data_IF_602572214324
#
_entry.id   IF_602572214324
#
_cell.length_a   1.000
_cell.length_b   1.000
_cell.length_c   1.000
_cell.angle_alpha   90.00
_cell.angle_beta   90.00
_cell.angle_gamma   90.00
#
_symmetry.space_group_name_H-M   'P 1'
#
loop_
_entity.id
_entity.type
_entity.pdbx_description
1 polymer ?
#
# COMPACT_ATOMS: atom_id res chain seq x y z
N UNK A 1 -69.90 -38.11 -14.42
CA UNK A 1 -68.20 -38.06 -14.70
C UNK A 1 -67.80 -36.85 -15.39
N UNK A 2 -68.06 -35.95 -15.99
CA UNK A 2 -67.88 -34.22 -16.03
C UNK A 2 -67.69 -33.63 -15.12
N UNK A 3 -68.32 -33.68 -14.33
CA UNK A 3 -68.03 -32.94 -13.10
C UNK A 3 -66.75 -33.24 -12.12
N UNK A 4 -66.26 -34.55 -12.56
CA UNK A 4 -65.23 -35.21 -11.61
C UNK A 4 -63.87 -34.69 -12.32
N UNK A 5 -64.31 -34.82 -13.37
CA UNK A 5 -62.78 -34.53 -14.15
C UNK A 5 -62.68 -32.97 -14.34
N UNK A 6 -63.85 -31.87 -14.41
CA UNK A 6 -63.31 -30.74 -14.14
C UNK A 6 -62.56 -30.53 -12.76
N UNK A 7 -63.09 -30.63 -11.65
CA UNK A 7 -62.42 -30.50 -10.13
C UNK A 7 -61.02 -31.33 -10.35
N UNK A 8 -60.92 -32.30 -10.95
CA UNK A 8 -59.15 -32.90 -11.53
C UNK A 8 -58.57 -31.86 -12.33
N UNK A 9 -58.86 -31.48 -13.48
CA UNK A 9 -58.36 -30.79 -14.13
C UNK A 9 -58.26 -29.07 -13.51
N UNK A 10 -58.81 -28.54 -12.47
CA UNK A 10 -58.65 -27.48 -11.78
C UNK A 10 -57.71 -27.69 -10.63
N UNK A 11 -57.74 -29.03 -10.04
CA UNK A 11 -56.78 -29.56 -9.27
C UNK A 11 -55.67 -29.43 -9.96
N UNK A 12 -54.89 -30.15 -10.71
CA UNK A 12 -54.01 -30.11 -11.82
C UNK A 12 -53.57 -28.90 -12.25
N UNK A 13 -54.11 -27.91 -12.61
CA UNK A 13 -53.66 -26.66 -12.70
C UNK A 13 -53.63 -25.98 -11.31
N UNK A 14 -53.88 -26.03 -10.67
CA UNK A 14 -53.43 -25.52 -9.28
C UNK A 14 -51.91 -25.66 -8.85
N UNK A 15 -51.79 -27.35 -9.42
CA UNK A 15 -50.47 -27.81 -8.47
C UNK A 15 -49.68 -27.63 -10.15
N UNK A 16 -49.42 -27.08 -11.08
CA UNK A 16 -48.63 -26.49 -12.05
C UNK A 16 -48.52 -27.88 -13.07
N UNK A 17 -49.63 -28.76 -12.78
CA UNK A 17 -49.78 -30.39 -13.89
C UNK A 17 -49.99 -29.28 -15.02
N UNK A 18 -49.71 -28.58 -15.83
CA UNK A 18 -50.77 -28.01 -17.14
C UNK A 18 -51.08 -29.39 -17.73
N UNK A 19 -50.62 -29.90 -18.52
CA UNK A 19 -50.35 -31.09 -19.11
C UNK A 19 -51.44 -32.32 -18.92
N UNK A 20 -51.67 -32.66 -17.48
CA UNK A 20 -52.81 -33.51 -17.14
C UNK A 20 -54.05 -32.51 -17.60
N UNK A 21 -54.30 -31.20 -16.62
CA UNK A 21 -55.00 -30.59 -16.59
C UNK A 21 -56.05 -30.20 -17.80
N UNK A 22 -54.87 -30.03 -19.20
CA UNK A 22 -55.76 -29.96 -20.47
C UNK A 22 -56.11 -31.10 -20.75
N UNK A 23 -55.54 -32.38 -20.51
CA UNK A 23 -56.00 -33.90 -20.90
C UNK A 23 -57.40 -33.98 -20.15
N UNK A 24 -57.28 -33.56 -19.22
CA UNK A 24 -59.19 -33.45 -18.35
C UNK A 24 -60.09 -32.10 -18.49
N UNK A 25 -59.63 -31.31 -18.94
CA UNK A 25 -60.30 -30.45 -19.46
C UNK A 25 -60.93 -30.47 -20.69
N UNK A 26 -60.08 -31.30 -21.77
CA UNK A 26 -60.39 -31.93 -22.78
C UNK A 26 -61.55 -33.27 -23.15
N UNK A 27 -61.50 -33.94 -21.83
CA UNK A 27 -62.23 -34.83 -21.38
C UNK A 27 -63.55 -34.72 -21.42
N UNK A 28 -63.43 -33.36 -20.34
CA UNK A 28 -65.01 -32.45 -20.04
C UNK A 28 -65.89 -32.27 -21.36
N UNK A 29 -64.77 -31.23 -22.27
CA UNK A 29 -65.38 -30.85 -23.70
C UNK A 29 -65.76 -31.84 -24.61
N UNK A 30 -64.93 -33.11 -24.72
CA UNK A 30 -65.97 -34.02 -25.38
C UNK A 30 -66.92 -34.64 -25.32
N UNK A 31 -67.33 -34.61 -23.57
CA UNK A 31 -68.62 -34.70 -23.39
C UNK A 31 -69.65 -33.64 -23.71
N UNK A 32 -69.31 -32.55 -23.32
CA UNK A 32 -70.13 -31.04 -23.27
C UNK A 32 -69.65 -30.23 -24.04
N UNK A 33 -68.91 -30.20 -25.39
CA UNK A 33 -68.08 -28.97 -25.74
C UNK A 33 -68.65 -27.51 -26.02
N UNK A 34 -69.62 -27.24 -24.87
CA UNK A 34 -69.79 -25.81 -24.69
C UNK A 34 -69.74 -25.41 -22.95
N UNK A 35 -69.12 -26.30 -22.83
CA UNK A 35 -68.87 -25.97 -21.04
C UNK A 35 -67.97 -25.13 -20.76
N UNK A 36 -68.07 -24.03 -20.21
CA UNK A 36 -67.66 -22.87 -20.25
C UNK A 36 -66.23 -22.93 -18.74
N UNK A 37 -66.84 -23.54 -18.23
CA UNK A 37 -65.32 -23.79 -16.92
C UNK A 37 -64.53 -24.46 -17.32
N UNK A 38 -64.85 -25.59 -18.13
CA UNK A 38 -63.46 -26.32 -19.27
C UNK A 38 -62.84 -25.28 -20.04
N UNK A 39 -63.55 -25.24 -21.00
CA UNK A 39 -62.89 -24.13 -22.24
C UNK A 39 -61.93 -22.88 -21.58
N UNK A 40 -61.87 -22.29 -20.22
CA UNK A 40 -61.35 -21.46 -18.83
C UNK A 40 -59.95 -22.45 -18.67
N UNK A 41 -60.12 -23.34 -18.15
CA UNK A 41 -59.21 -24.30 -17.46
C UNK A 41 -58.01 -24.59 -18.31
N UNK A 42 -58.70 -25.24 -20.00
CA UNK A 42 -57.81 -25.18 -21.11
C UNK A 42 -57.30 -24.15 -21.31
N UNK A 43 -57.82 -23.09 -21.86
CA UNK A 43 -57.25 -21.99 -22.34
C UNK A 43 -56.06 -21.55 -21.02
N UNK A 44 -56.18 -21.31 -20.05
CA UNK A 44 -55.24 -20.80 -18.77
C UNK A 44 -54.36 -21.80 -18.65
N UNK A 45 -54.37 -23.28 -19.43
CA UNK A 45 -53.04 -24.35 -18.92
C UNK A 45 -52.62 -24.56 -20.04
N UNK A 46 -53.22 -24.00 -21.39
CA UNK A 46 -52.48 -24.10 -22.61
C UNK A 46 -51.43 -22.48 -22.64
N UNK A 47 -52.04 -21.21 -22.22
CA UNK A 47 -51.41 -20.45 -21.70
C UNK A 47 -49.76 -20.20 -20.72
N UNK A 48 -50.73 -20.94 -19.49
CA UNK A 48 -49.57 -21.14 -18.55
C UNK A 48 -48.13 -22.25 -19.38
N UNK A 49 -48.80 -23.36 -19.73
CA UNK A 49 -47.78 -24.39 -20.15
C UNK A 49 -46.75 -23.53 -21.48
N UNK A 50 -47.32 -22.71 -21.99
CA UNK A 50 -46.90 -21.83 -23.17
C UNK A 50 -45.60 -20.96 -22.35
N UNK A 51 -46.03 -20.23 -21.74
CA UNK A 51 -44.94 -19.50 -20.30
C UNK A 51 -43.84 -20.14 -19.97
N UNK A 52 -44.36 -21.28 -19.14
CA UNK A 52 -43.31 -22.28 -18.31
C UNK A 52 -42.49 -22.74 -19.58
N UNK A 53 -42.81 -23.36 -20.54
CA UNK A 53 -41.72 -23.30 -21.43
C UNK A 53 -40.50 -22.46 -22.10
N UNK A 54 -41.42 -21.52 -22.30
CA UNK A 54 -40.52 -20.47 -22.25
C UNK A 54 -39.31 -20.01 -21.36
N UNK A 55 -39.86 -20.21 -19.85
CA UNK A 55 -38.84 -19.77 -19.00
C UNK A 55 -37.64 -21.29 -18.91
N UNK A 56 -38.38 -22.29 -19.32
CA UNK A 56 -37.33 -23.66 -19.12
C UNK A 56 -36.32 -23.04 -20.45
N UNK A 57 -36.36 -22.54 -21.74
CA UNK A 57 -35.84 -22.94 -22.80
C UNK A 57 -35.07 -21.55 -22.92
N UNK A 58 -35.01 -20.59 -22.03
CA UNK A 58 -34.34 -19.53 -21.45
C UNK A 58 -33.29 -19.56 -20.26
N UNK A 59 -33.71 -21.00 -19.79
CA UNK A 59 -33.29 -21.28 -18.47
C UNK A 59 -31.56 -21.98 -18.83
N UNK A 60 -32.32 -23.41 -19.79
CA UNK A 60 -30.92 -24.39 -20.43
C UNK A 60 -30.19 -23.25 -21.57
N UNK A 61 -30.79 -22.23 -22.34
CA UNK A 61 -29.83 -21.45 -23.16
C UNK A 61 -28.86 -20.70 -21.96
N UNK A 62 -28.99 -20.23 -21.28
CA UNK A 62 -28.15 -19.59 -19.90
C UNK A 62 -27.41 -21.00 -19.56
N UNK A 63 -27.75 -21.50 -19.14
CA UNK A 63 -27.31 -22.69 -18.52
C UNK A 63 -25.61 -23.10 -19.49
N UNK A 64 -25.92 -23.45 -21.35
CA UNK A 64 -25.34 -23.67 -21.97
C UNK A 64 -24.34 -22.72 -22.24
N UNK A 65 -24.82 -21.09 -22.26
CA UNK A 65 -23.91 -20.25 -22.41
C UNK A 65 -22.89 -19.76 -21.25
N UNK A 66 -23.09 -20.93 -19.99
CA UNK A 66 -22.59 -20.93 -18.92
C UNK A 66 -22.74 -19.28 -18.02
N UNK A 67 -23.93 -18.49 -18.22
CA UNK A 67 -24.65 -17.83 -17.37
C UNK A 67 -25.27 -18.35 -16.12
N UNK A 68 -24.48 -18.74 -15.06
CA UNK A 68 -24.90 -19.97 -14.38
C UNK A 68 -25.79 -19.48 -13.40
N UNK A 69 -25.40 -17.70 -12.66
CA UNK A 69 -27.08 -17.07 -11.89
C UNK A 69 -27.95 -17.09 -13.12
N UNK A 70 -27.93 -16.50 -13.98
CA UNK A 70 -29.19 -15.80 -14.87
C UNK A 70 -29.97 -17.30 -15.30
N UNK A 71 -29.17 -18.25 -15.38
CA UNK A 71 -29.86 -19.83 -15.52
C UNK A 71 -30.50 -20.29 -14.41
N UNK A 72 -30.33 -20.02 -12.71
CA UNK A 72 -30.84 -20.08 -11.73
C UNK A 72 -31.89 -19.51 -11.73
N UNK A 73 -31.48 -18.59 -11.83
CA UNK A 73 -33.06 -17.11 -11.82
C UNK A 73 -34.24 -18.08 -12.26
N UNK A 74 -33.86 -18.46 -14.07
CA UNK A 74 -35.23 -18.62 -14.63
C UNK A 74 -35.66 -19.73 -14.17
N UNK A 75 -34.60 -21.08 -13.82
CA UNK A 75 -35.06 -21.81 -12.99
C UNK A 75 -35.89 -22.16 -11.64
N UNK A 76 -35.83 -20.71 -10.60
CA UNK A 76 -36.45 -20.35 -9.78
C UNK A 76 -38.31 -19.98 -10.07
N UNK A 77 -37.61 -19.30 -11.13
CA UNK A 77 -39.11 -19.17 -12.20
C UNK A 77 -39.80 -19.86 -12.21
N UNK A 78 -39.16 -20.95 -13.17
CA UNK A 78 -40.15 -22.13 -13.70
C UNK A 78 -40.35 -22.76 -12.33
N UNK A 79 -39.59 -23.05 -10.88
CA UNK A 79 -40.32 -23.81 -9.78
C UNK A 79 -41.34 -22.78 -9.20
N UNK A 80 -41.85 -21.40 -9.17
CA UNK A 80 -42.68 -20.41 -8.38
C UNK A 80 -43.85 -21.49 -9.35
N UNK A 81 -43.70 -21.50 -10.92
CA UNK A 81 -44.96 -22.27 -11.16
C UNK A 81 -45.41 -23.57 -11.02
N UNK A 82 -44.34 -24.57 -11.14
CA UNK A 82 -44.98 -25.51 -10.65
C UNK A 82 -44.04 -25.91 -9.19
N UNK A 83 -44.42 -25.30 -8.16
CA UNK A 83 -43.58 -26.02 -6.70
C UNK A 83 -43.77 -27.72 -6.67
N UNK A 84 -42.52 -27.91 -6.21
CA UNK A 84 -42.05 -29.17 -5.75
C UNK A 84 -41.71 -30.03 -7.61
N UNK A 85 -41.54 -29.70 -8.32
CA UNK A 85 -41.23 -29.92 -9.73
C UNK A 85 -39.62 -31.16 -9.66
N UNK A 86 -39.55 -32.12 -9.65
CA UNK A 86 -38.24 -33.06 -9.50
C UNK A 86 -36.73 -32.56 -10.30
N UNK A 87 -37.37 -32.44 -11.62
CA UNK A 87 -35.66 -32.13 -12.41
C UNK A 87 -35.60 -30.38 -12.33
N UNK A 88 -36.34 -29.82 -12.48
CA UNK A 88 -36.11 -28.18 -11.76
C UNK A 88 -35.22 -28.54 -10.44
N UNK A 89 -35.91 -28.63 -9.51
CA UNK A 89 -34.79 -29.12 -8.02
C UNK A 89 -33.76 -29.44 -8.41
N UNK A 90 -33.19 -30.76 -8.78
CA UNK A 90 -32.16 -30.99 -9.04
C UNK A 90 -31.39 -30.29 -10.17
N UNK A 91 -31.64 -29.02 -11.25
CA UNK A 91 -31.13 -28.49 -11.57
C UNK A 91 -30.58 -27.17 -11.38
N UNK A 92 -31.56 -26.67 -10.43
CA UNK A 92 -31.00 -25.82 -9.16
C UNK A 92 -29.70 -26.47 -8.83
N UNK A 93 -30.13 -27.43 -7.77
CA UNK A 93 -29.56 -27.76 -6.96
C UNK A 93 -27.34 -28.85 -7.74
N UNK A 94 -27.83 -28.88 -9.18
CA UNK A 94 -26.67 -28.94 -10.00
C UNK A 94 -26.11 -27.45 -10.27
N UNK A 95 -26.53 -26.66 -10.67
CA UNK A 95 -25.96 -25.23 -10.74
C UNK A 95 -25.33 -24.83 -10.10
N UNK A 96 -26.40 -24.81 -8.43
CA UNK A 96 -25.88 -24.13 -6.94
C UNK A 96 -24.50 -25.83 -6.65
N UNK A 97 -24.28 -26.32 -6.89
CA UNK A 97 -23.23 -27.14 -6.63
C UNK A 97 -21.76 -26.40 -7.66
N UNK A 98 -22.07 -26.35 -9.00
CA UNK A 98 -21.10 -25.49 -10.07
C UNK A 98 -21.10 -24.25 -9.91
N UNK A 99 -21.63 -23.27 -8.76
CA UNK A 99 -21.38 -22.15 -8.88
C UNK A 99 -20.70 -22.17 -7.42
N UNK A 100 -20.61 -22.94 -6.69
CA UNK A 100 -19.99 -23.40 -5.58
C UNK A 100 -18.95 -23.98 -6.00
N UNK A 101 -18.27 -24.39 -6.38
CA UNK A 101 -17.10 -25.28 -7.37
C UNK A 101 -16.03 -24.20 -7.83
N UNK A 102 -17.01 -23.40 -8.91
CA UNK A 102 -16.23 -22.16 -9.20
C UNK A 102 -15.94 -20.88 -8.30
N UNK A 103 -16.65 -21.02 -7.06
CA UNK A 103 -16.33 -20.24 -5.85
C UNK A 103 -15.24 -20.62 -5.31
N UNK A 104 -15.47 -21.83 -5.11
CA UNK A 104 -13.94 -22.25 -4.22
C UNK A 104 -12.63 -22.55 -5.11
N UNK A 105 -12.63 -22.86 -6.08
CA UNK A 105 -11.76 -22.62 -7.30
C UNK A 105 -10.93 -21.31 -7.16
N UNK A 106 -11.87 -20.22 -6.88
CA UNK A 106 -11.32 -18.71 -7.24
C UNK A 106 -10.80 -18.10 -5.84
N UNK A 107 -11.53 -18.94 -4.62
CA UNK A 107 -10.95 -18.74 -3.77
C UNK A 107 -9.59 -19.31 -3.00
N UNK A 108 -9.63 -20.38 -3.80
CA UNK A 108 -8.43 -20.83 -3.79
C UNK A 108 -6.91 -20.20 -4.23
N UNK A 109 -7.03 -19.45 -5.38
CA UNK A 109 -6.10 -18.74 -6.30
C UNK A 109 -6.22 -17.51 -5.27
N UNK A 110 -7.37 -17.09 -4.71
CA UNK A 110 -7.20 -15.16 -3.87
C UNK A 110 -6.49 -15.25 -2.79
N UNK A 111 -6.65 -16.91 -2.09
CA UNK A 111 -5.67 -16.99 -1.03
C UNK A 111 -4.38 -16.95 -1.54
N UNK A 112 -3.94 -17.75 -2.31
CA UNK A 112 -2.30 -17.86 -2.95
C UNK A 112 -2.03 -16.61 -3.55
N UNK A 113 -2.38 -15.58 -3.84
CA UNK A 113 -2.38 -14.47 -4.39
C UNK A 113 -2.24 -13.46 -3.31
N UNK A 114 -3.19 -13.54 -1.85
CA UNK A 114 -2.98 -12.87 -0.75
C UNK A 114 -1.57 -13.23 -0.40
N UNK A 115 -1.17 -14.53 -0.27
CA UNK A 115 0.07 -15.22 0.93
C UNK A 115 0.69 -14.30 0.20
N UNK A 116 1.13 -14.12 -1.37
CA UNK A 116 2.06 -13.67 -2.04
C UNK A 116 2.30 -11.80 -2.39
N UNK A 117 1.18 -11.66 -1.31
CA UNK A 117 1.05 -9.96 -1.02
C UNK A 117 0.96 -9.53 -2.46
N UNK A 118 0.17 -9.73 -3.49
CA UNK A 118 -0.16 -9.30 -4.75
C UNK A 118 -1.55 -9.02 -4.52
N UNK A 119 -1.70 -8.06 -3.97
CA UNK A 119 -3.06 -7.38 -3.29
C UNK A 119 -4.04 -6.59 -4.56
N UNK A 120 -3.14 -5.86 -5.58
CA UNK A 120 -3.62 -5.76 -6.76
C UNK A 120 -4.25 -6.51 -7.43
N UNK A 121 -3.99 -7.83 -7.63
CA UNK A 121 -4.63 -8.99 -8.35
C UNK A 121 -5.36 -9.47 -7.51
N UNK A 122 -5.66 -9.45 -6.19
CA UNK A 122 -6.45 -10.13 -5.34
C UNK A 122 -7.76 -9.14 -5.38
N UNK A 123 -7.78 -7.66 -5.37
CA UNK A 123 -9.08 -7.05 -6.15
C UNK A 123 -9.62 -7.06 -7.71
N UNK A 124 -8.94 -7.01 -8.24
CA UNK A 124 -9.16 -7.66 -9.51
C UNK A 124 -9.94 -9.10 -9.37
N UNK A 125 -9.26 -9.96 -9.01
CA UNK A 125 -9.97 -11.34 -9.38
C UNK A 125 -11.27 -11.71 -8.27
N UNK A 126 -10.87 -11.19 -7.07
CA UNK A 126 -12.06 -10.77 -5.52
C UNK A 126 -13.73 -10.54 -6.38
N UNK A 127 -13.53 -9.47 -8.11
CA UNK A 127 -14.63 -9.99 -8.02
C UNK A 127 -15.67 -11.11 -8.54
N UNK A 128 -14.70 -11.77 -9.16
CA UNK A 128 -15.63 -12.93 -9.70
C UNK A 128 -16.12 -13.65 -8.75
N UNK A 129 -15.90 -13.53 -7.60
CA UNK A 129 -16.45 -14.49 -6.62
C UNK A 129 -17.87 -13.65 -6.11
N UNK A 130 -17.42 -12.42 -6.22
CA UNK A 130 -18.88 -11.60 -5.56
C UNK A 130 -19.72 -11.36 -6.46
N UNK A 131 -19.31 -11.47 -7.85
CA UNK A 131 -20.59 -11.86 -8.91
C UNK A 131 -21.54 -13.18 -8.76
N UNK A 132 -20.89 -14.18 -7.84
CA UNK A 132 -21.33 -15.52 -7.53
C UNK A 132 -22.12 -15.42 -6.29
N UNK A 133 -21.51 -14.63 -5.11
CA UNK A 133 -21.81 -14.75 -3.76
C UNK A 133 -21.26 -13.24 -3.37
N UNK A 134 -22.27 -11.66 -3.28
CA UNK A 134 -22.30 -10.71 -3.00
C UNK A 134 -21.60 -10.76 -1.72
N UNK A 135 -22.35 -11.69 -0.94
CA UNK A 135 -21.87 -11.50 0.57
C UNK A 135 -20.96 -12.46 1.69
N UNK A 136 -20.05 -13.19 0.38
CA UNK A 136 -18.85 -14.10 0.47
C UNK A 136 -18.53 -13.02 1.83
N UNK A 137 -17.97 -13.45 2.85
CA UNK A 137 -17.47 -13.23 4.49
C UNK A 137 -15.83 -13.28 4.01
N UNK A 138 -14.98 -14.29 3.63
CA UNK A 138 -13.86 -14.29 3.47
C UNK A 138 -13.13 -13.32 2.36
N UNK A 139 -14.47 -13.25 1.32
CA UNK A 139 -13.87 -12.46 -0.19
C UNK A 139 -13.82 -11.16 0.55
N UNK A 140 -14.88 -10.70 1.19
CA UNK A 140 -14.80 -9.24 1.82
C UNK A 140 -13.79 -9.17 2.73
N UNK A 141 -13.44 -10.06 3.37
CA UNK A 141 -12.52 -9.62 4.60
C UNK A 141 -11.04 -9.45 3.72
N UNK A 142 -10.66 -10.35 2.69
CA UNK A 142 -9.32 -10.38 1.39
C UNK A 142 -9.12 -9.02 1.27
N UNK A 143 -10.45 -8.87 0.18
CA UNK A 143 -10.95 -7.28 -0.15
C UNK A 143 -10.90 -6.09 0.92
N UNK A 144 -11.38 -6.06 1.77
CA UNK A 144 -10.70 -4.99 3.07
C UNK A 144 -9.37 -5.21 3.42
N UNK A 145 -8.56 -6.21 3.80
CA UNK A 145 -7.42 -6.52 4.01
C UNK A 145 -6.42 -5.85 2.72
N UNK A 146 -6.68 -6.33 1.48
CA UNK A 146 -6.19 -5.83 0.36
C UNK A 146 -5.82 -4.06 -0.24
N UNK A 147 -7.22 -3.34 0.39
CA UNK A 147 -7.26 -2.46 0.33
C UNK A 147 -6.57 -1.40 1.36
N UNK A 148 -6.56 -2.01 2.20
CA UNK A 148 -5.98 -1.12 3.50
C UNK A 148 -4.87 -1.74 3.42
N UNK A 149 -3.72 -2.59 2.89
CA UNK A 149 -2.76 -3.00 2.48
C UNK A 149 -1.88 -1.86 1.66
N UNK A 150 -2.41 -1.54 0.35
CA UNK A 150 -2.37 -0.55 -0.50
C UNK A 150 -2.17 0.96 -0.30
N UNK A 151 -3.26 1.39 0.83
CA UNK A 151 -3.64 2.50 1.39
C UNK A 151 -2.73 2.74 2.30
N UNK A 152 -2.16 1.99 3.24
CA UNK A 152 -0.87 1.85 3.90
C UNK A 152 0.19 2.29 3.20
N UNK A 153 0.23 1.60 2.27
CA UNK A 153 1.44 1.23 0.86
C UNK A 153 1.57 2.89 0.39
N UNK A 154 0.58 3.42 0.18
CA UNK A 154 0.72 4.98 -0.64
C UNK A 154 1.04 6.08 0.56
N UNK A 155 0.56 6.09 1.55
CA UNK A 155 0.94 6.83 2.95
C UNK A 155 2.52 6.58 3.02
N UNK A 156 2.76 5.52 3.39
CA UNK A 156 4.81 5.18 3.68
C UNK A 156 5.41 5.62 2.46
N UNK A 157 4.48 5.59 0.86
CA UNK A 157 5.49 6.43 0.20
C UNK A 157 5.71 7.39 0.39
N UNK A 158 4.65 8.45 0.46
CA UNK A 158 4.42 10.01 0.53
C UNK A 158 5.56 10.16 1.85
N UNK A 159 5.52 9.00 2.84
CA UNK A 159 6.49 9.33 3.83
C UNK A 159 7.95 9.11 3.23
N UNK A 160 8.30 8.25 2.68
CA UNK A 160 9.50 8.00 1.76
C UNK A 160 9.92 8.83 1.14
N UNK A 161 8.96 9.22 0.07
CA UNK A 161 9.15 10.61 -0.52
C UNK A 161 9.54 11.98 0.40
N UNK A 162 9.05 12.17 1.64
CA UNK A 162 9.36 13.37 2.22
C UNK A 162 10.63 13.22 3.14
N UNK A 163 10.99 12.07 3.51
CA UNK A 163 12.00 11.44 3.80
C UNK A 163 13.42 11.51 3.03
N UNK A 164 13.41 11.49 1.36
CA UNK A 164 14.12 11.29 0.90
C UNK A 164 14.58 13.00 0.23
N UNK A 165 13.49 14.11 0.51
CA UNK A 165 13.58 15.17 -0.28
C UNK A 165 14.31 15.68 1.02
N UNK A 166 13.98 15.58 2.59
CA UNK A 166 14.47 16.31 3.42
C UNK A 166 16.00 15.44 4.02
N UNK A 167 16.51 14.70 2.96
CA UNK A 167 17.88 14.50 2.51
C UNK A 167 18.32 13.15 3.87
N UNK A 168 16.97 12.60 4.30
CA UNK A 168 16.96 11.43 5.65
C UNK A 168 17.13 10.21 4.47
N UNK A 169 18.15 9.52 3.65
CA UNK A 169 18.13 8.59 2.88
C UNK A 169 18.14 7.67 3.68
N UNK A 170 18.78 7.15 4.73
CA UNK A 170 18.43 5.86 5.44
C UNK A 170 17.23 5.66 5.54
N UNK A 171 16.06 6.92 6.22
CA UNK A 171 14.51 6.02 6.00
C UNK A 171 14.02 6.46 5.26
N UNK A 172 14.25 6.87 4.23
CA UNK A 172 13.60 7.22 2.89
C UNK A 172 13.72 5.62 2.96
N UNK A 173 14.82 4.70 1.89
CA UNK A 173 14.78 3.37 2.06
C UNK A 173 13.95 2.53 2.56
N UNK A 174 14.41 2.68 3.54
CA UNK A 174 13.27 1.65 5.03
C UNK A 174 11.91 1.24 4.46
N UNK A 175 11.54 2.66 4.40
CA UNK A 175 10.33 3.19 4.11
C UNK A 175 9.99 2.60 2.55
N UNK A 176 10.56 2.72 1.69
CA UNK A 176 10.74 2.13 0.45
C UNK A 176 10.52 1.05 0.17
N UNK A 177 11.49 0.21 1.07
CA UNK A 177 11.50 -2.01 1.22
C UNK A 177 9.81 -1.88 1.67
N UNK A 178 9.38 -1.45 3.00
CA UNK A 178 8.01 -1.10 2.89
C UNK A 178 6.73 -1.23 2.31
N UNK A 179 7.12 -0.31 1.65
CA UNK A 179 6.01 -0.10 0.28
C UNK A 179 6.15 -1.52 -0.62
N UNK A 180 7.07 -1.79 -1.27
CA UNK A 180 7.31 -2.53 -2.47
C UNK A 180 7.10 -4.18 -1.54
N UNK A 181 7.57 -3.84 -0.20
CA UNK A 181 6.64 -5.36 0.32
C UNK A 181 5.31 -5.92 0.38
N UNK A 182 4.19 -3.99 1.04
CA UNK A 182 2.67 -4.11 0.05
C UNK A 182 2.51 -4.22 -0.83
N UNK A 183 3.06 -3.58 -2.23
CA UNK A 183 2.83 -3.37 -3.52
C UNK A 183 3.81 -3.59 -4.45
N UNK A 184 4.67 -4.85 -4.79
CA UNK A 184 5.49 -5.28 -5.47
C UNK A 184 5.86 -4.45 -6.26
N UNK A 185 4.70 -3.91 -7.30
CA UNK A 185 4.40 -2.98 -8.57
C UNK A 185 4.52 -1.25 -8.31
N UNK A 186 4.79 -0.86 -7.24
CA UNK A 186 5.01 0.40 -7.02
C UNK A 186 6.41 1.03 -7.71
N UNK A 187 6.42 1.55 -8.55
CA UNK A 187 7.62 2.08 -9.38
C UNK A 187 8.62 3.27 -8.66
N UNK A 188 7.59 4.34 -8.04
CA UNK A 188 8.49 5.08 -7.46
C UNK A 188 8.91 4.20 -6.01
N UNK A 189 8.47 3.79 -5.37
CA UNK A 189 9.56 3.30 -4.04
C UNK A 189 10.78 2.04 -4.70
N UNK A 190 10.38 1.82 -6.14
CA UNK A 190 11.52 1.30 -6.89
C UNK A 190 12.67 2.06 -7.53
N UNK A 191 12.14 3.34 -7.66
CA UNK A 191 13.29 4.15 -8.27
C UNK A 191 13.50 4.87 -6.91
N UNK A 192 12.79 4.90 -5.70
CA UNK A 192 13.79 5.72 -4.45
C UNK A 192 15.01 4.67 -4.39
N UNK A 193 14.45 3.39 -4.27
CA UNK A 193 15.51 2.36 -3.59
C UNK A 193 16.67 2.36 -5.03
N UNK A 194 16.71 2.02 -6.20
CA UNK A 194 17.61 2.51 -7.60
C UNK A 194 18.47 3.27 -7.21
N UNK A 195 18.05 4.77 -6.98
CA UNK A 195 18.49 5.73 -6.51
C UNK A 195 20.15 5.36 -5.62
N UNK A 196 19.84 4.46 -4.43
CA UNK A 196 20.59 3.90 -3.57
C UNK A 196 21.34 2.89 -4.16
N UNK A 197 20.83 1.95 -5.28
CA UNK A 197 21.58 0.94 -5.74
C UNK A 197 22.51 1.50 -6.66
N UNK A 198 22.22 2.63 -7.46
CA UNK A 198 23.31 3.49 -8.01
C UNK A 198 24.09 4.15 -7.32
N UNK A 199 25.67 3.98 -7.61
CA UNK A 199 26.69 4.63 -7.20
C UNK A 199 26.52 5.75 -8.07
N UNK A 200 26.02 6.70 -7.53
CA UNK A 200 25.93 7.94 -7.87
C UNK A 200 27.41 8.29 -7.30
N UNK A 201 28.03 9.49 -8.30
CA UNK A 201 29.22 9.81 -7.64
C UNK A 201 29.13 10.90 -6.74
N UNK A 202 27.76 11.59 -6.31
CA UNK A 202 27.29 12.28 -5.48
C UNK A 202 27.39 11.57 -4.15
N UNK A 203 26.81 9.98 -4.52
CA UNK A 203 26.57 9.31 -2.73
C UNK A 203 27.74 8.80 -2.30
N UNK A 204 28.78 8.68 -3.57
CA UNK A 204 30.64 8.37 -3.42
C UNK A 204 31.16 9.29 -2.75
N UNK A 205 30.97 10.56 -2.83
CA UNK A 205 31.27 12.17 -2.19
C UNK A 205 30.64 12.29 -0.73
N UNK A 206 29.48 11.88 -0.86
CA UNK A 206 28.31 12.22 0.44
C UNK A 206 29.34 11.16 1.98
N UNK A 207 29.34 9.95 1.08
CA UNK A 207 29.86 8.49 2.12
C UNK A 207 31.49 9.42 2.31
N UNK A 208 31.90 9.68 1.37
CA UNK A 208 33.29 10.32 1.42
C UNK A 208 33.57 11.13 2.40
N UNK A 209 32.57 12.33 2.06
CA UNK A 209 32.32 13.61 3.37
C UNK A 209 32.07 13.09 4.58
N UNK A 210 31.03 11.61 5.29
CA UNK A 210 30.74 11.60 6.25
C UNK A 210 31.41 10.67 7.10
N UNK A 211 32.57 9.65 6.08
CA UNK A 211 33.89 9.02 6.92
C UNK A 211 35.08 10.40 7.44
N UNK A 212 34.81 11.10 6.54
CA UNK A 212 35.83 12.39 6.74
C UNK A 212 35.40 12.66 7.87
N UNK A 213 34.07 13.29 8.08
CA UNK A 213 33.84 13.54 9.53
C UNK A 213 33.52 12.67 10.88
N UNK A 214 33.34 11.56 10.29
CA UNK A 214 33.40 10.90 11.38
C UNK A 214 34.99 10.40 11.93
N UNK A 215 35.89 10.56 11.34
CA UNK A 215 37.28 11.02 11.48
C UNK A 215 37.52 11.62 12.25
N UNK A 216 37.28 12.84 12.01
CA UNK A 216 37.41 14.39 12.82
C UNK A 216 36.58 14.28 14.21
N UNK A 217 35.80 13.83 14.04
CA UNK A 217 35.05 13.41 15.41
C UNK A 217 35.83 12.61 16.34
N UNK A 218 36.15 11.86 15.62
CA UNK A 218 37.23 10.57 16.66
C UNK A 218 37.95 11.38 16.92
N UNK A 219 38.93 12.37 16.26
CA UNK A 219 39.75 12.97 16.67
C UNK A 219 39.81 14.28 17.31
N UNK A 220 38.58 14.64 17.59
CA UNK A 220 38.02 16.12 18.22
C UNK A 220 37.64 15.02 19.54
N UNK A 221 37.32 13.79 19.78
CA UNK A 221 37.36 13.46 21.10
C UNK A 221 38.54 12.55 21.57
N UNK A 222 39.11 12.58 20.85
CA UNK A 222 40.77 12.12 21.55
C UNK A 222 41.27 13.92 22.20
N UNK A 223 41.30 14.57 21.07
CA UNK A 223 41.61 15.99 21.85
C UNK A 223 40.82 16.47 23.33
N UNK A 224 39.30 16.33 23.35
CA UNK A 224 39.00 16.33 24.34
C UNK A 224 39.22 15.80 25.80
N UNK A 225 40.07 14.52 25.67
CA UNK A 225 40.29 13.75 26.57
C UNK A 225 42.03 14.31 27.02
N UNK A 226 42.51 14.60 26.63
CA UNK A 226 43.80 15.06 26.52
C UNK A 226 44.05 16.47 27.14
N UNK A 227 42.60 17.51 27.26
CA UNK A 227 42.72 18.78 27.85
C UNK A 227 42.80 19.64 26.65
N UNK A 228 42.90 19.13 25.15
CA UNK A 228 43.02 20.58 24.38
C UNK A 228 42.05 20.72 23.64
N UNK A 229 41.35 21.69 24.52
CA UNK A 229 39.92 22.00 23.97
C UNK A 229 39.61 22.90 22.83
N UNK A 230 40.63 24.48 22.26
CA UNK A 230 40.50 24.98 21.64
C UNK A 230 41.15 24.17 19.89
N UNK A 231 41.37 23.43 20.40
CA UNK A 231 41.94 22.28 19.24
C UNK A 231 40.97 21.15 18.82
N UNK A 232 40.39 20.95 19.91
CA UNK A 232 38.82 19.89 19.73
C UNK A 232 37.72 20.16 19.01
N UNK A 233 37.55 21.91 19.71
CA UNK A 233 36.72 22.82 18.49
C UNK A 233 36.76 23.45 17.64
N UNK A 234 37.78 23.24 17.09
CA UNK A 234 38.40 23.58 15.75
C UNK A 234 37.54 22.25 14.72
N UNK A 235 37.88 20.73 15.38
CA UNK A 235 38.12 19.79 14.35
C UNK A 235 36.60 19.50 14.53
N UNK A 236 35.81 19.35 15.55
CA UNK A 236 34.41 19.60 15.92
C UNK A 236 33.43 20.25 14.86
N UNK A 237 33.97 21.34 14.63
CA UNK A 237 33.78 22.41 13.75
C UNK A 237 34.03 22.09 12.36
N UNK A 238 35.01 22.09 11.71
CA UNK A 238 35.43 21.16 10.55
C UNK A 238 35.04 19.62 10.21
N UNK A 239 34.34 19.06 11.25
CA UNK A 239 33.70 17.71 11.37
C UNK A 239 32.23 18.50 11.08
N UNK A 240 31.37 19.51 11.59
CA UNK A 240 30.20 20.06 11.38
C UNK A 240 29.97 20.50 9.52
N UNK A 241 31.28 21.26 9.32
CA UNK A 241 31.14 21.86 8.21
C UNK A 241 30.98 20.89 6.97
N UNK A 242 31.52 19.58 7.19
CA UNK A 242 31.57 18.37 6.54
C UNK A 242 30.22 17.89 6.34
N UNK A 243 29.53 17.58 7.68
CA UNK A 243 27.89 17.02 8.07
C UNK A 243 26.93 17.69 8.86
N UNK A 244 26.65 18.57 8.50
CA UNK A 244 25.86 19.20 9.37
C UNK A 244 24.82 19.09 10.25
N UNK A 245 24.41 17.80 10.08
CA UNK A 245 23.57 16.98 10.70
C UNK A 245 24.26 16.15 12.13
N UNK A 246 25.59 16.07 12.40
CA UNK A 246 26.24 15.38 13.72
C UNK A 246 25.98 15.88 14.67
N UNK A 247 24.92 15.17 15.42
CA UNK A 247 24.76 15.94 16.84
C UNK A 247 25.95 15.27 17.67
N UNK A 248 26.92 14.35 17.59
CA UNK A 248 27.99 14.16 18.08
C UNK A 248 28.94 15.14 17.88
N UNK A 249 29.19 15.88 17.00
CA UNK A 249 30.03 16.17 16.85
C UNK A 249 29.51 17.96 17.50
N UNK A 250 28.41 18.16 17.33
CA UNK A 250 27.64 19.55 17.80
C UNK A 250 28.05 19.74 19.61
N UNK A 251 27.80 17.96 19.72
CA UNK A 251 28.08 17.83 21.63
C UNK A 251 29.70 18.10 21.98
N UNK A 252 30.43 17.51 21.39
CA UNK A 252 31.83 17.97 21.50
C UNK A 252 32.27 19.21 21.50
N UNK A 253 31.50 19.98 20.12
CA UNK A 253 31.97 21.60 20.24
C UNK A 253 31.66 21.84 21.45
N UNK A 254 30.30 22.22 21.98
CA UNK A 254 29.46 22.58 23.14
C UNK A 254 30.65 21.89 24.15
N UNK A 255 31.09 21.25 24.84
CA UNK A 255 31.98 21.13 25.78
C UNK A 255 33.21 21.47 25.77
N UNK A 256 34.18 21.17 24.71
CA UNK A 256 35.04 21.92 24.57
C UNK A 256 34.98 22.92 24.53
N UNK A 257 33.98 23.82 23.95
CA UNK A 257 33.67 25.44 24.76
C UNK A 257 33.70 25.75 26.37
N UNK A 258 32.73 25.52 26.74
CA UNK A 258 32.67 25.23 27.87
C UNK A 258 34.03 25.11 28.92
N UNK A 259 34.69 24.27 28.70
CA UNK A 259 36.25 23.59 29.09
C UNK A 259 37.02 24.68 28.79
N UNK A 260 37.31 24.78 27.79
CA UNK A 260 37.66 26.12 27.25
C UNK A 260 37.78 27.44 27.78
N UNK A 261 36.51 27.93 28.06
CA UNK A 261 36.38 29.01 28.90
C UNK A 261 36.65 29.07 30.48
N UNK A 262 36.66 28.05 30.92
CA UNK A 262 37.28 27.45 32.52
C UNK A 262 38.78 27.85 32.12
N UNK A 263 39.26 27.22 31.45
CA UNK A 263 40.95 27.21 31.09
C UNK A 263 41.56 28.79 30.66
N UNK A 264 40.18 29.57 30.44
CA UNK A 264 41.09 31.23 29.93
C UNK A 264 40.75 31.74 31.63
N UNK A 265 39.45 31.45 32.00
CA UNK A 265 38.85 32.62 33.21
C UNK A 265 40.86 31.74 34.44
N UNK A 266 40.78 30.77 34.44
CA UNK A 266 41.95 30.43 35.48
C UNK A 266 43.25 31.70 34.97
N UNK A 267 43.62 30.68 33.34
CA UNK A 267 45.11 31.82 32.68
C UNK A 267 45.02 32.99 33.37
N UNK A 268 43.71 33.87 32.97
CA UNK A 268 43.36 35.26 32.83
C UNK A 268 43.87 35.52 35.01
N UNK A 269 43.20 34.55 36.10
CA UNK A 269 43.14 34.36 36.95
C UNK A 269 44.94 34.64 37.40
N UNK A 270 45.60 33.63 36.81
CA UNK A 270 47.44 33.41 37.30
C UNK A 270 47.82 34.89 36.70
N UNK A 271 47.27 35.33 35.13
CA UNK A 271 47.94 36.26 34.79
C UNK A 271 47.84 37.53 35.56
N UNK A 272 47.24 37.53 36.65
CA UNK A 272 46.27 38.92 37.20
C UNK A 272 47.40 38.74 38.24
N UNK A 273 47.63 37.17 38.66
CA UNK A 273 48.36 37.02 40.17
C UNK A 273 50.10 37.36 39.72
N UNK A 274 50.11 37.18 38.58
CA UNK A 274 51.34 37.42 38.27
C UNK A 274 52.07 38.57 38.38
N UNK A 275 51.24 39.52 37.52
CA UNK A 275 51.23 40.99 37.61
C UNK A 275 51.46 41.54 38.79
N UNK A 276 50.62 41.00 39.59
CA UNK A 276 50.62 41.35 41.22
C UNK A 276 51.54 41.38 42.21
N UNK A 277 52.18 39.75 41.79
CA UNK A 277 54.11 39.65 42.47
C UNK A 277 54.62 40.48 42.11
N UNK A 278 55.03 40.70 40.24
CA UNK A 278 55.75 41.42 39.83
C UNK A 278 55.65 43.23 40.18
N UNK A 279 54.21 43.51 40.51
CA UNK A 279 54.52 45.27 41.49
C UNK A 279 54.71 45.09 42.66
N UNK A 280 54.52 44.12 43.44
CA UNK A 280 54.85 43.64 44.72
C UNK A 280 56.61 43.81 44.73
N UNK A 281 57.39 43.19 43.93
CA UNK A 281 58.43 42.86 43.50
C UNK A 281 59.31 44.21 43.60
N UNK A 282 58.61 44.93 42.54
CA UNK A 282 59.09 46.44 42.33
C UNK A 282 59.34 47.20 43.57
N UNK A 283 58.08 47.08 44.23
CA UNK A 283 57.62 47.99 45.46
C UNK A 283 58.86 47.62 46.70
N UNK A 284 59.19 46.44 46.54
CA UNK A 284 59.86 45.27 47.66
C UNK A 284 61.80 46.23 47.33
N UNK A 285 62.10 46.43 45.97
CA UNK A 285 63.12 46.98 45.35
C UNK A 285 63.38 48.33 45.42
N UNK A 286 61.97 49.05 45.60
CA UNK A 286 62.26 50.74 46.12
C UNK A 286 62.26 50.60 47.48
N UNK A 287 62.13 49.70 48.12
CA UNK A 287 62.19 49.91 49.79
C UNK A 287 62.99 49.83 49.84
N UNK A 288 63.47 48.52 49.57
CA UNK A 288 65.33 47.58 49.72
C UNK A 288 66.20 49.02 49.25
N UNK A 289 66.07 49.40 48.01
CA UNK A 289 67.06 51.17 47.90
C UNK A 289 66.70 52.43 48.76
N UNK A 290 65.77 52.37 49.73
CA UNK A 290 65.27 53.47 50.62
C UNK A 290 66.04 53.02 51.68
N UNK A 291 65.59 51.63 52.13
CA UNK A 291 66.71 50.87 53.50
C UNK A 291 68.35 51.16 52.95
N UNK A 292 68.25 51.00 52.11
CA UNK A 292 69.94 50.79 51.44
C UNK A 292 70.74 51.51 51.79
N UNK A 293 70.66 53.24 52.18
CA UNK A 293 71.29 54.02 52.86
C UNK A 293 71.55 54.08 54.16
N UNK A 294 71.21 53.18 54.99
CA UNK A 294 71.48 53.56 56.46
C UNK A 294 71.67 52.33 57.13
N UNK A 295 72.02 51.04 56.84
CA UNK A 295 72.26 49.68 57.62
C UNK A 295 73.41 49.37 57.32
N UNK A 296 74.97 49.98 57.87
CA UNK A 296 75.46 49.77 58.42
C UNK A 296 76.07 49.31 59.73
N UNK A 297 75.04 48.18 60.33
CA UNK A 297 75.55 46.98 61.36
C UNK A 297 74.20 47.19 62.17
N UNK A 298 73.47 45.94 62.52
CA UNK A 298 73.09 45.68 63.81
C UNK A 298 72.51 43.93 63.67
N UNK A 299 73.89 43.56 63.77
CA UNK A 299 73.56 42.04 64.75
C UNK A 299 72.63 40.90 64.56
N UNK A 300 73.33 39.89 64.38
CA UNK A 300 72.79 38.51 64.32
C UNK A 300 72.04 38.05 65.77
N UNK A 301 70.87 37.38 65.67
CA UNK A 301 70.16 36.81 66.79
C UNK A 301 68.92 36.01 66.17
N UNK A 302 68.94 34.54 66.25
CA UNK A 302 68.24 33.55 66.82
C UNK A 302 66.75 34.05 67.31
N UNK A 303 65.99 33.15 66.83
CA UNK A 303 64.71 32.28 66.52
C UNK A 303 64.07 31.40 65.73
N UNK A 304 63.84 30.18 66.14
CA UNK A 304 63.10 29.16 67.06
C UNK A 304 62.00 29.45 66.51
N UNK A 305 60.93 28.31 65.94
CA UNK A 305 59.32 27.78 65.99
C UNK A 305 58.02 28.43 65.60
N UNK A 306 57.30 27.98 64.80
CA UNK A 306 56.01 28.21 64.85
C UNK A 306 55.29 27.33 63.33
N UNK A 307 55.13 25.59 63.75
CA UNK A 307 54.24 25.17 62.80
C UNK A 307 52.64 25.88 62.76
N UNK A 308 52.20 26.26 61.70
CA UNK A 308 50.92 26.96 61.70
C UNK A 308 50.33 25.97 61.17
N UNK A 309 49.50 25.17 61.82
CA UNK A 309 47.96 24.27 61.46
C UNK A 309 47.10 25.14 60.60
N UNK A 310 46.67 25.00 58.96
CA UNK A 310 45.40 25.28 58.15
C UNK A 310 44.47 23.98 58.33
N UNK A 311 43.49 24.46 59.01
CA UNK A 311 42.22 23.61 58.91
C UNK A 311 41.43 23.30 57.73
N UNK A 312 40.94 22.39 57.71
CA UNK A 312 40.11 22.07 56.56
C UNK A 312 38.29 23.12 56.77
N UNK A 313 38.16 23.65 55.50
CA UNK A 313 37.14 24.23 55.51
C UNK A 313 36.11 23.34 54.41
N UNK A 314 35.11 22.48 54.86
CA UNK A 314 34.05 21.95 53.94
C UNK A 314 33.36 23.32 53.62
N UNK A 315 32.59 23.70 52.68
CA UNK A 315 31.74 24.70 52.43
C UNK A 315 30.65 23.59 50.97
N UNK A 316 29.28 24.38 51.79
CA UNK A 316 28.38 23.82 50.85
C UNK A 316 28.05 24.06 49.93
N UNK A 317 27.13 23.26 48.76
CA UNK A 317 26.19 23.39 47.74
C UNK A 317 25.59 24.16 47.48
N UNK A 318 25.24 25.30 46.44
CA UNK A 318 24.38 26.15 45.94
C UNK A 318 23.87 25.50 44.92
N UNK A 319 22.64 25.17 44.26
CA UNK A 319 22.74 25.01 42.88
C UNK A 319 22.23 26.07 42.17
N UNK A 320 22.35 26.53 41.03
CA UNK A 320 21.91 27.62 40.10
C UNK A 320 21.11 27.31 38.80
N UNK A 321 19.50 26.58 38.71
CA UNK A 321 18.75 26.46 37.41
C UNK A 321 18.74 28.01 36.78
N UNK A 322 19.33 28.27 35.39
CA UNK A 322 19.11 28.69 34.25
C UNK A 322 18.48 28.18 33.50
N UNK A 323 16.46 28.29 33.04
CA UNK A 323 15.81 29.23 32.26
C UNK A 323 16.03 28.72 30.95
N UNK A 324 14.87 28.53 30.75
CA UNK A 324 14.41 28.20 29.37
C UNK A 324 13.73 29.53 28.40
N UNK A 325 14.42 29.48 27.38
CA UNK A 325 14.07 30.86 26.26
C UNK A 325 13.71 30.19 25.31
N UNK A 326 12.36 29.78 24.74
CA UNK A 326 11.90 29.89 23.41
C UNK A 326 12.70 30.83 22.41
N UNK A 327 13.07 30.24 21.08
CA UNK A 327 12.49 31.13 19.82
C UNK A 327 12.22 30.70 18.87
N UNK A 328 10.54 30.83 18.79
CA UNK A 328 9.83 30.62 17.63
C UNK A 328 10.43 31.46 16.20
N UNK A 329 11.10 31.64 15.71
CA UNK A 329 10.96 32.29 14.43
C UNK A 329 11.88 31.24 12.64
N UNK A 330 11.52 30.60 12.78
CA UNK A 330 11.65 29.91 11.23
C UNK A 330 10.03 29.64 10.44
N UNK A 331 9.73 30.76 9.21
CA UNK A 331 8.76 30.54 8.65
C UNK A 331 8.68 31.15 6.80
N UNK A 332 9.82 31.45 6.52
CA UNK A 332 9.20 32.09 5.05
C UNK A 332 9.99 31.74 4.37
N UNK A 333 11.18 30.57 4.74
CA UNK A 333 12.63 30.24 3.56
C UNK A 333 11.65 28.66 2.71
N UNK A 334 10.87 28.11 2.81
CA UNK A 334 10.39 27.24 2.87
C UNK A 334 9.58 27.43 1.36
N UNK A 335 8.76 28.17 1.08
CA UNK A 335 8.05 28.41 -0.32
C UNK A 335 9.27 28.79 -1.19
N UNK A 336 9.94 29.30 -1.46
CA UNK A 336 10.68 29.26 -2.15
C UNK A 336 11.68 28.21 -2.68
N UNK A 337 12.53 27.67 -1.97
CA UNK A 337 13.02 26.10 -2.36
C UNK A 337 11.73 24.93 -2.60
N UNK A 338 10.46 24.84 -2.43
CA UNK A 338 9.65 23.86 -3.04
C UNK A 338 9.49 24.56 -4.38
N UNK A 339 9.20 25.97 -5.17
CA UNK A 339 9.11 26.38 -6.16
C UNK A 339 9.92 26.27 -7.07
N UNK A 340 11.58 26.32 -6.52
CA UNK A 340 12.87 25.70 -7.35
C UNK A 340 12.89 24.01 -7.42
N UNK A 341 12.02 23.29 -6.89
CA UNK A 341 12.35 21.97 -6.64
C UNK A 341 10.94 21.37 -8.21
N UNK A 342 9.90 22.12 -7.52
CA UNK A 342 8.93 22.00 -9.40
C UNK A 342 9.35 22.31 -10.71
N UNK A 343 10.16 23.61 -10.86
CA UNK A 343 10.58 23.88 -11.55
C UNK A 343 12.05 22.82 -12.59
N UNK A 344 12.72 22.39 -11.44
CA UNK A 344 13.66 21.25 -11.61
C UNK A 344 12.85 19.69 -12.56
N UNK A 345 11.59 19.51 -11.85
CA UNK A 345 10.78 18.41 -12.50
C UNK A 345 10.25 18.72 -14.27
N UNK A 346 9.54 19.84 -14.04
CA UNK A 346 9.07 20.07 -15.25
C UNK A 346 10.10 20.44 -16.23
N UNK A 347 11.34 20.83 -16.27
CA UNK A 347 12.42 21.12 -17.42
C UNK A 347 13.18 19.83 -17.23
N UNK A 348 12.96 18.24 -16.56
CA UNK A 348 13.02 17.05 -16.94
C UNK A 348 12.20 16.47 -17.58
N UNK A 349 10.79 16.43 -17.63
CA UNK A 349 9.91 15.94 -18.34
C UNK A 349 9.73 16.87 -19.78
N UNK A 350 10.32 18.27 -20.25
CA UNK A 350 10.43 18.66 -21.45
C UNK A 350 11.76 18.26 -22.50
N UNK A 351 12.48 17.52 -21.78
CA UNK A 351 13.72 17.42 -22.18
C UNK A 351 13.13 15.34 -22.86
N UNK A 352 12.40 15.00 -22.38
CA UNK A 352 12.44 13.61 -22.74
C UNK A 352 10.99 13.89 -24.23
N UNK A 353 10.09 14.89 -24.23
CA UNK A 353 9.76 14.93 -25.37
C UNK A 353 10.26 15.41 -26.32
N UNK A 354 11.34 16.18 -26.65
CA UNK A 354 11.87 16.96 -27.95
C UNK A 354 12.70 15.79 -28.21
N UNK A 355 13.07 14.23 -28.30
CA UNK A 355 14.05 13.36 -28.55
C UNK A 355 13.03 12.22 -29.52
N UNK A 356 11.79 12.89 -29.85
CA UNK A 356 11.01 11.77 -30.41
C UNK A 356 10.82 12.18 -32.07
N UNK A 357 11.00 12.83 -33.19
CA UNK A 357 11.11 13.43 -34.48
C UNK A 357 11.76 12.97 -35.33
N UNK A 358 12.46 11.55 -35.10
CA UNK A 358 13.61 11.78 -36.36
C UNK A 358 12.46 11.13 -37.51
N UNK A 359 12.24 12.34 -38.55
CA UNK A 359 11.89 11.77 -39.81
C UNK A 359 12.90 10.55 -40.40
N UNK A 360 12.35 9.61 -40.98
CA UNK A 360 12.58 8.69 -42.20
C UNK A 360 11.84 8.95 -42.79
N UNK A 361 12.53 9.33 -44.13
CA UNK A 361 11.51 9.47 -45.25
C UNK A 361 12.74 8.96 -46.55
N UNK A 362 12.07 7.37 -47.22
CA UNK A 362 12.44 7.25 -48.19
C UNK A 362 13.49 5.57 -47.76
N UNK A 363 12.67 4.48 -48.58
CA UNK A 363 12.86 3.96 -49.54
C UNK A 363 11.74 3.18 -50.00
N UNK A 364 11.14 3.27 -51.28
CA UNK A 364 10.44 2.31 -51.93
C UNK A 364 10.74 1.17 -52.31
N UNK A 365 9.88 0.02 -52.10
CA UNK A 365 10.28 -1.41 -52.22
C UNK A 365 8.72 -1.76 -52.62
N UNK A 366 8.42 -1.59 -54.09
CA UNK A 366 6.83 -2.11 -54.33
C UNK A 366 7.25 -3.72 -54.68
N UNK A 367 6.45 -4.67 -53.57
CA UNK A 367 6.03 -5.85 -53.34
C UNK A 367 4.69 -5.74 -53.68
N UNK A 368 3.47 -5.59 -54.92
CA UNK A 368 2.34 -6.06 -55.25
C UNK A 368 1.86 -7.58 -55.08
N UNK A 369 1.93 -8.36 -54.26
CA UNK A 369 2.14 -9.85 -54.00
C UNK A 369 0.86 -10.22 -53.13
N UNK A 370 -0.51 -10.42 -53.59
CA UNK A 370 -1.42 -11.56 -52.89
C UNK A 370 -1.92 -11.87 -51.47
N UNK A 371 -2.05 -10.72 -51.12
CA UNK A 371 -2.46 -11.07 -49.70
C UNK A 371 -4.08 -10.77 -49.44
N UNK A 372 -5.09 -11.55 -50.02
CA UNK A 372 -6.76 -11.12 -50.03
C UNK A 372 -7.54 -11.99 -50.10
N UNK A 373 -7.06 -13.59 -49.60
CA UNK A 373 -8.23 -14.68 -49.74
C UNK A 373 -8.34 -15.21 -48.65
N UNK A 374 -7.80 -14.94 -47.60
CA UNK A 374 -8.00 -15.93 -46.19
C UNK A 374 -9.08 -15.55 -44.67
N UNK A 375 -9.44 -14.55 -45.15
CA UNK A 375 -10.52 -13.94 -44.03
C UNK A 375 -11.76 -14.45 -44.04
N UNK A 376 -12.50 -14.91 -45.54
CA UNK A 376 -13.19 -15.53 -45.61
C UNK A 376 -13.52 -16.54 -45.21
N UNK A 377 -12.49 -17.73 -45.00
CA UNK A 377 -13.05 -18.85 -44.37
C UNK A 377 -12.75 -18.90 -43.10
N UNK A 378 -12.61 -17.75 -42.07
CA UNK A 378 -12.37 -17.98 -40.66
C UNK A 378 -13.92 -17.70 -40.65
N UNK A 379 -14.48 -16.38 -41.33
CA UNK A 379 -15.66 -15.95 -41.23
C UNK A 379 -17.10 -17.34 -41.34
N UNK A 380 -16.74 -18.32 -42.42
CA UNK A 380 -17.63 -19.64 -42.48
C UNK A 380 -17.81 -20.38 -41.80
N UNK A 381 -16.02 -20.53 -41.18
CA UNK A 381 -16.48 -21.64 -40.19
C UNK A 381 -16.77 -21.36 -38.68
N UNK A 382 -16.67 -19.78 -38.31
CA UNK A 382 -17.18 -19.59 -36.73
C UNK A 382 -18.80 -19.14 -37.66
N UNK A 383 -19.62 -19.50 -38.52
CA UNK A 383 -20.64 -19.43 -38.74
C UNK A 383 -21.14 -20.73 -38.65
N UNK A 384 -20.37 -21.56 -39.11
CA UNK A 384 -20.88 -23.36 -39.11
C UNK A 384 -20.93 -24.02 -37.49
N UNK A 385 -19.46 -23.26 -37.23
CA UNK A 385 -20.10 -23.43 -35.30
C UNK A 385 -20.94 -23.32 -34.71
N UNK A 386 -21.25 -22.08 -35.69
CA UNK A 386 -22.66 -21.64 -34.57
C UNK A 386 -24.12 -22.34 -34.88
N UNK A 387 -24.00 -22.66 -36.02
CA UNK A 387 -25.58 -23.47 -36.46
C UNK A 387 -25.53 -24.93 -35.85
N UNK A 388 -24.63 -25.54 -35.82
CA UNK A 388 -23.91 -26.59 -34.95
C UNK A 388 -24.15 -26.68 -33.53
N UNK A 389 -23.56 -25.73 -32.91
CA UNK A 389 -24.47 -25.34 -31.19
C UNK A 389 -25.78 -25.19 -31.55
N UNK A 390 -26.06 -24.46 -32.12
CA UNK A 390 -27.53 -24.48 -31.96
C UNK A 390 -28.42 -25.43 -32.16
N UNK A 391 -28.18 -26.35 -33.13
CA UNK A 391 -28.89 -27.59 -33.53
C UNK A 391 -28.93 -28.03 -31.89
N UNK A 392 -27.68 -28.67 -31.75
CA UNK A 392 -27.42 -28.96 -30.08
C UNK A 392 -27.67 -28.97 -29.42
N UNK A 393 -28.04 -27.51 -28.98
CA UNK A 393 -29.24 -26.72 -27.37
C UNK A 393 -30.24 -27.12 -28.19
N UNK A 394 -30.73 -27.22 -29.44
CA UNK A 394 -32.64 -27.38 -29.69
C UNK A 394 -32.96 -29.11 -29.29
N UNK A 395 -31.32 -30.26 -29.59
CA UNK A 395 -31.71 -31.56 -29.09
C UNK A 395 -31.80 -31.78 -28.06
N UNK A 396 -30.64 -31.11 -27.30
CA UNK A 396 -31.31 -31.54 -25.93
C UNK A 396 -32.39 -30.85 -24.76
N UNK A 397 -32.46 -29.47 -25.30
CA UNK A 397 -34.10 -28.90 -24.97
C UNK A 397 -35.38 -29.96 -25.14
N UNK A 398 -35.77 -30.47 -26.63
CA UNK A 398 -35.96 -31.70 -26.63
C UNK A 398 -36.33 -32.90 -26.23
N UNK A 399 -35.03 -33.54 -25.50
CA UNK A 399 -34.87 -34.64 -25.23
C UNK A 399 -35.55 -33.98 -23.70
N UNK A 400 -34.93 -33.11 -22.77
CA UNK A 400 -35.73 -32.59 -21.77
C UNK A 400 -36.61 -32.58 -21.20
N UNK A 401 -37.58 -32.06 -22.51
CA UNK A 401 -39.25 -31.53 -22.75
C UNK A 401 -39.54 -33.01 -22.83
N UNK A 402 -39.39 -34.09 -23.85
CA UNK A 402 -39.63 -35.37 -23.74
C UNK A 402 -39.56 -36.51 -21.85
N UNK A 403 -38.33 -36.13 -21.69
CA UNK A 403 -38.60 -36.63 -20.55
C UNK A 403 -39.19 -36.09 -18.89
N UNK A 404 -39.52 -34.58 -19.47
CA UNK A 404 -40.44 -34.05 -18.49
C UNK A 404 -41.80 -34.86 -18.74
N UNK A 405 -42.74 -34.93 -19.95
CA UNK A 405 -43.54 -35.14 -20.19
C UNK A 405 -43.58 -36.97 -19.98
N UNK A 406 -42.75 -37.43 -19.97
CA UNK A 406 -42.98 -38.97 -19.41
C UNK A 406 -42.74 -39.11 -17.63
N UNK A 407 -42.30 -38.28 -17.01
CA UNK A 407 -42.50 -37.90 -15.20
C UNK A 407 -43.79 -37.42 -15.04
N UNK A 408 -44.28 -36.84 -15.69
CA UNK A 408 -46.05 -36.13 -15.66
C UNK A 408 -46.57 -37.99 -15.85
N UNK A 409 -46.44 -38.51 -16.49
CA UNK A 409 -47.03 -40.18 -16.61
C UNK A 409 -46.74 -40.81 -15.68
N UNK A 410 -45.53 -41.12 -14.88
CA UNK A 410 -45.19 -41.76 -14.16
C UNK A 410 -45.61 -41.45 -12.56
N UNK A 411 -46.12 -40.06 -12.28
CA UNK A 411 -46.45 -40.07 -10.75
C UNK A 411 -47.79 -39.82 -11.17
N UNK A 412 -48.64 -40.45 -12.20
CA UNK A 412 -50.06 -41.12 -12.00
C UNK A 412 -50.63 -42.63 -10.93
#
# INVERSE_FOLDING_TARGET
DGERLLEKAEDCLSKGRYQEALLAAEGVLSEVPEHPRAKKVMALAQELRMVLMGILRRAYQLEEEGKLLEAKAEWKKALEMVPSHPKILERISRLEETIEGRVEEVMARLRELSAKGSHRLVLAKAQEVLRYSPDHKECLELLAKAKGDLKRAEELLQQAQRCFSDGDLNRAAELAKEVLRLDPKKKEAEQILDYFASPHEDNRELEAKRREADKLIAAAQNLLQIDQFASAMRIAQEALNLDPGRSEALEILRLAQAQQRIVEKLQAEDRERTEFLESLGGDLEALKKELGEDERGILSEESEEGEIFLEEGEEREEGGGLAEESDEREGEEDEEEEERFQRLLEKRQTRRLSSGTGEVSGLGLSLEGEAGLDEGREQDAASEEKDKKQTRRSEIFQTFLEEWEEEEKETE
#
